data_IF_253479310073
#
_entry.id   IF_253479310073
#
_cell.length_a   1.000
_cell.length_b   1.000
_cell.length_c   1.000
_cell.angle_alpha   90.00
_cell.angle_beta   90.00
_cell.angle_gamma   90.00
#
_symmetry.space_group_name_H-M   'P 1'
#
loop_
_entity.id
_entity.type
_entity.pdbx_description
1 polymer ?
#
# COMPACT_ATOMS: atom_id res chain seq x y z
N UNK A 1 2.53 -7.77 16.28
CA UNK A 1 2.06 -6.41 17.42
C UNK A 1 3.46 -5.49 17.31
N UNK A 2 5.02 -5.52 17.43
CA UNK A 2 5.67 -4.87 17.30
C UNK A 2 5.87 -3.86 16.05
N UNK A 3 5.62 -4.30 14.71
CA UNK A 3 5.95 -3.85 13.45
C UNK A 3 5.05 -2.82 13.87
N UNK A 4 3.18 -3.17 13.67
CA UNK A 4 2.41 -2.04 14.13
C UNK A 4 2.71 -0.56 15.32
N UNK A 5 3.69 -1.20 16.15
CA UNK A 5 3.97 0.29 17.10
C UNK A 5 4.91 1.13 15.77
N UNK A 6 6.08 0.40 15.18
CA UNK A 6 7.12 1.23 14.73
C UNK A 6 6.39 1.42 13.15
N UNK A 7 5.50 1.23 13.12
CA UNK A 7 4.94 1.69 11.47
C UNK A 7 4.24 2.79 12.35
N UNK A 8 3.17 3.45 13.85
CA UNK A 8 2.37 4.34 13.86
C UNK A 8 3.07 5.01 14.43
N UNK A 9 4.68 4.75 15.15
CA UNK A 9 5.79 6.06 15.66
C UNK A 9 5.86 6.77 14.28
N UNK A 10 6.30 5.61 13.27
CA UNK A 10 6.92 6.50 11.74
C UNK A 10 6.05 7.22 11.39
N UNK A 11 5.02 6.90 11.16
CA UNK A 11 3.57 8.02 10.67
C UNK A 11 3.88 9.31 11.50
N UNK A 12 3.67 9.23 12.67
CA UNK A 12 3.75 10.08 13.55
C UNK A 12 4.80 11.40 13.43
N UNK A 13 6.22 10.46 13.39
CA UNK A 13 7.08 11.40 13.39
C UNK A 13 7.15 12.20 11.67
N UNK A 14 6.67 10.86 11.06
CA UNK A 14 6.77 12.04 9.51
C UNK A 14 5.78 12.61 9.18
N UNK A 15 4.55 12.56 9.74
CA UNK A 15 3.57 14.15 9.76
C UNK A 15 3.91 15.34 10.31
N UNK A 16 4.77 15.18 11.72
CA UNK A 16 4.84 15.98 12.68
C UNK A 16 6.19 16.75 12.13
N UNK A 17 7.05 15.68 11.20
CA UNK A 17 8.72 16.51 10.78
C UNK A 17 8.48 16.99 9.54
N UNK A 18 7.15 16.58 8.87
CA UNK A 18 6.76 16.88 7.69
C UNK A 18 7.62 16.14 6.11
N UNK A 19 8.66 14.69 6.56
CA UNK A 19 9.32 14.22 5.94
C UNK A 19 9.36 13.49 4.85
N UNK A 20 9.90 13.62 3.81
CA UNK A 20 9.39 13.46 2.57
C UNK A 20 10.11 11.78 2.77
N UNK A 21 8.85 10.40 2.57
CA UNK A 21 9.21 9.37 3.13
C UNK A 21 8.41 8.37 2.19
N UNK A 22 8.77 7.11 2.04
CA UNK A 22 8.52 6.23 1.41
C UNK A 22 8.42 4.73 1.81
N UNK A 23 7.36 4.60 2.02
CA UNK A 23 7.27 2.88 2.84
C UNK A 23 7.28 1.71 1.44
N UNK A 24 7.93 0.49 1.79
CA UNK A 24 7.84 -0.73 0.96
C UNK A 24 6.76 -1.61 1.57
N UNK A 25 5.97 -2.37 0.87
CA UNK A 25 5.11 -2.85 1.62
C UNK A 25 4.81 -4.13 0.94
N UNK A 26 4.58 -4.95 0.99
CA UNK A 26 3.55 -6.39 0.06
C UNK A 26 2.49 -6.33 0.75
N UNK A 27 1.59 -5.58 1.81
CA UNK A 27 0.47 -5.79 2.17
C UNK A 27 -0.03 -4.81 2.13
N UNK A 28 -1.81 -5.27 1.43
CA UNK A 28 -1.87 -4.31 0.94
C UNK A 28 -2.91 -3.20 1.88
N UNK A 29 -3.20 -3.64 3.02
CA UNK A 29 -4.11 -2.52 4.05
C UNK A 29 -3.16 -1.92 4.61
N UNK A 30 -1.78 -2.31 5.04
CA UNK A 30 -0.65 -1.26 5.45
C UNK A 30 -0.89 0.23 4.14
N UNK A 31 -0.50 -0.29 3.28
CA UNK A 31 -0.80 0.51 2.01
C UNK A 31 -1.75 1.43 1.89
N UNK A 32 -2.66 0.98 1.90
CA UNK A 32 -4.26 1.90 2.07
C UNK A 32 -4.58 2.55 3.23
N UNK A 33 -3.64 2.11 4.55
CA UNK A 33 -3.79 2.98 5.74
C UNK A 33 -2.94 4.16 5.72
N UNK A 34 -1.46 3.71 5.62
CA UNK A 34 -0.09 4.91 5.60
C UNK A 34 0.17 5.64 4.36
N UNK A 35 0.00 6.90 4.52
CA UNK A 35 0.88 7.62 3.38
C UNK A 35 -0.25 8.34 2.68
N UNK A 36 -0.26 9.21 1.83
CA UNK A 36 -0.59 10.01 0.79
C UNK A 36 -0.57 9.86 -0.30
N UNK A 37 0.22 9.06 -0.84
CA UNK A 37 -0.47 8.47 -2.44
C UNK A 37 0.43 6.69 -2.58
N UNK A 38 -0.43 5.83 -3.32
CA UNK A 38 -0.16 4.94 -3.59
C UNK A 38 0.44 4.30 -4.87
N UNK A 39 1.59 3.77 -4.61
CA UNK A 39 1.93 3.16 -5.89
C UNK A 39 2.39 1.56 -5.98
N UNK A 40 1.88 0.78 -7.53
CA UNK A 40 1.80 -0.38 -7.31
C UNK A 40 3.13 -0.09 -8.55
N UNK A 41 3.84 -1.33 -8.22
CA UNK A 41 4.76 -1.97 -9.13
C UNK A 41 5.13 -2.99 -9.40
N UNK A 42 5.35 -3.66 -10.62
CA UNK A 42 5.34 -4.88 -11.62
C UNK A 42 6.28 -4.81 -12.63
N UNK A 43 7.23 -5.91 -12.81
CA UNK A 43 8.20 -6.40 -13.65
C UNK A 43 9.09 -5.07 -13.70
N UNK A 44 9.16 -4.00 -12.82
CA UNK A 44 10.40 -2.54 -13.04
C UNK A 44 9.05 -1.54 -13.61
N UNK A 45 8.27 -1.09 -13.53
CA UNK A 45 7.34 -0.79 -14.11
C UNK A 45 6.07 -0.16 -13.52
N UNK A 46 5.64 1.39 -12.54
CA UNK A 46 4.97 1.81 -12.38
C UNK A 46 3.39 1.16 -12.96
N UNK A 47 2.95 0.88 -12.98
CA UNK A 47 1.26 0.24 -12.72
C UNK A 47 0.00 1.03 -12.44
N UNK A 48 0.13 1.30 -11.49
CA UNK A 48 -1.18 1.91 -10.60
C UNK A 48 0.07 2.77 -9.38
N UNK A 49 -0.62 4.33 -10.12
CA UNK A 49 -0.40 5.53 -8.94
C UNK A 49 -1.65 6.48 -8.57
N UNK A 50 -1.91 6.28 -7.60
CA UNK A 50 -3.13 7.18 -6.93
C UNK A 50 -2.92 7.94 -5.72
N UNK A 51 -3.09 9.22 -6.01
CA UNK A 51 -3.11 10.04 -5.13
C UNK A 51 -4.23 10.00 -3.81
N UNK A 52 -3.88 10.97 -3.11
CA UNK A 52 -4.53 11.15 -1.30
C UNK A 52 -5.94 10.99 -1.64
N UNK A 53 -6.73 11.60 -2.64
CA UNK A 53 -8.14 11.92 -2.40
C UNK A 53 -8.58 10.60 -3.13
N UNK A 54 -8.51 9.97 -4.41
CA UNK A 54 -8.62 8.68 -4.48
C UNK A 54 -8.29 7.37 -4.03
N UNK A 55 -6.93 7.68 -3.28
CA UNK A 55 -7.20 6.72 -2.39
C UNK A 55 -7.89 6.71 -0.89
N UNK A 56 -7.98 7.42 -0.53
CA UNK A 56 -9.71 7.60 0.65
C UNK A 56 -10.88 6.40 0.40
N UNK A 57 -11.24 6.74 -1.25
CA UNK A 57 -12.04 5.55 -1.07
C UNK A 57 -11.60 4.22 -2.07
N UNK A 58 -10.69 4.01 -1.70
CA UNK A 58 -10.41 2.40 -1.85
C UNK A 58 -10.15 1.35 -1.22
N UNK A 59 -10.67 0.13 -1.78
CA UNK A 59 -11.04 -0.83 -0.47
C UNK A 59 -10.05 -2.07 -0.96
N UNK A 60 -9.41 -3.17 -0.35
CA UNK A 60 -8.25 -4.01 -0.81
C UNK A 60 -8.94 -4.42 -2.33
N UNK A 61 -9.76 -4.77 -2.36
CA UNK A 61 -11.00 -5.44 -3.43
C UNK A 61 -10.59 -4.71 -4.86
N UNK A 62 -10.47 -3.26 -4.39
CA UNK A 62 -10.20 -2.47 -5.75
C UNK A 62 -8.68 -2.63 -6.06
N UNK A 63 -7.63 -2.63 -5.20
CA UNK A 63 -6.18 -2.84 -5.53
C UNK A 63 -6.02 -4.05 -6.09
N UNK A 64 -6.63 -5.42 -5.37
CA UNK A 64 -6.55 -6.65 -5.85
C UNK A 64 -6.91 -6.33 -7.75
N UNK A 65 -8.30 -6.09 -7.89
CA UNK A 65 -8.29 -5.37 -8.84
C UNK A 65 -7.84 -4.82 -10.14
N UNK A 66 -7.32 -3.75 -9.58
CA UNK A 66 -6.55 -2.98 -10.49
C UNK A 66 -5.46 -2.75 -10.74
N UNK A 67 -4.66 -3.95 -10.02
CA UNK A 67 -3.25 -4.71 -9.92
C UNK A 67 -3.58 -5.84 -11.31
N UNK A 68 -4.48 -6.71 -11.04
CA UNK A 68 -4.80 -7.77 -12.27
C UNK A 68 -4.93 -7.09 -13.65
N UNK A 69 -5.61 -5.94 -13.41
CA UNK A 69 -6.00 -5.47 -15.34
C UNK A 69 -4.78 -4.89 -15.73
N UNK A 70 -3.97 -4.04 -14.42
CA UNK A 70 -2.54 -2.98 -15.29
C UNK A 70 -1.50 -4.30 -14.89
N UNK A 71 -1.37 -5.52 -14.61
CA UNK A 71 -0.05 -6.30 -14.43
C UNK A 71 -0.24 -7.38 -15.41
N UNK A 72 -1.74 -7.89 -16.18
CA UNK A 72 -2.13 -8.91 -17.23
C UNK A 72 -1.78 -10.12 -16.33
N UNK A 73 -1.70 -10.40 -15.18
CA UNK A 73 -1.32 -11.82 -14.45
C UNK A 73 -2.65 -11.59 -13.22
N UNK A 74 -3.23 -12.86 -12.81
CA UNK A 74 -3.72 -12.86 -11.67
C UNK A 74 -3.06 -13.23 -10.51
N UNK A 75 -3.42 -12.02 -9.33
CA UNK A 75 -2.81 -12.34 -8.20
C UNK A 75 -2.91 -13.74 -7.63
N UNK A 76 -1.85 -14.88 -7.74
CA UNK A 76 -1.66 -15.82 -6.96
C UNK A 76 -1.23 -15.70 -5.88
N UNK A 77 -0.89 -15.00 -5.21
CA UNK A 77 -0.21 -14.62 -4.07
C UNK A 77 -1.05 -14.63 -2.76
N UNK A 78 -1.63 -15.73 -2.21
CA UNK A 78 -2.49 -15.57 -1.29
C UNK A 78 -2.06 -14.83 0.27
N UNK A 79 -0.44 -14.66 0.05
CA UNK A 79 0.38 -14.41 1.40
C UNK A 79 0.22 -12.43 1.07
N UNK A 80 -0.20 -12.18 0.03
CA UNK A 80 -0.56 -10.76 0.07
C UNK A 80 -1.79 -10.21 0.68
N UNK A 81 -2.70 -11.05 0.65
CA UNK A 81 -4.16 -11.37 1.50
C UNK A 81 -4.15 -11.79 2.92
N UNK A 82 -3.29 -12.46 3.02
CA UNK A 82 -3.19 -13.37 4.50
C UNK A 82 -2.54 -12.50 5.56
N UNK A 83 -2.36 -11.63 6.78
CA UNK A 83 -1.74 -11.30 7.46
C UNK A 83 -2.94 -11.13 8.92
N UNK A 84 -3.41 -12.25 8.64
CA UNK A 84 -3.92 -12.46 10.61
C UNK A 84 -3.65 -13.65 10.36
N UNK A 85 -2.95 -14.05 11.12
CA UNK A 85 -3.11 -14.79 12.61
C UNK A 85 -1.89 -13.99 13.19
#
# INVERSE_FOLDING_TARGET
RTAQIVLNLSDMIVQRERMTTIMVTHNMELALRYGNRLIMMHKGRIIVDIGQQDKQALTINDLVTAFEQAAGEQLTDESMLLSHR
#
